data_IF_674398231272
#
_entry.id   IF_674398231272
#
_cell.length_a   1.000
_cell.length_b   1.000
_cell.length_c   1.000
_cell.angle_alpha   90.00
_cell.angle_beta   90.00
_cell.angle_gamma   90.00
#
_symmetry.space_group_name_H-M   'P 1'
#
loop_
_entity.id
_entity.type
_entity.pdbx_description
1 polymer ?
#
# COMPACT_ATOMS: atom_id res chain seq x y z
N UNK A 1 7.80 -3.72 9.53
CA UNK A 1 6.98 -5.20 9.39
C UNK A 1 8.36 -6.13 10.01
N UNK A 2 8.01 -6.74 10.84
CA UNK A 2 8.79 -7.53 11.89
C UNK A 2 8.73 -8.30 11.51
N UNK A 3 7.36 -8.99 11.39
CA UNK A 3 7.15 -10.50 10.55
C UNK A 3 6.86 -10.67 8.97
N UNK A 4 7.74 -10.76 8.26
CA UNK A 4 7.54 -10.51 6.42
C UNK A 4 7.09 -12.29 6.80
N UNK A 5 5.77 -12.10 5.52
CA UNK A 5 5.36 -13.34 5.05
C UNK A 5 6.20 -14.14 4.46
N UNK A 6 7.28 -13.43 4.00
CA UNK A 6 8.42 -13.99 3.17
C UNK A 6 9.29 -14.31 3.63
N UNK A 7 10.09 -13.90 4.50
CA UNK A 7 11.10 -14.06 5.66
C UNK A 7 11.78 -15.53 5.52
N UNK A 8 13.14 -15.35 4.98
CA UNK A 8 13.95 -16.49 4.97
C UNK A 8 13.50 -17.55 6.41
N UNK A 9 13.36 -16.73 7.20
CA UNK A 9 13.52 -17.55 8.99
C UNK A 9 12.04 -18.04 8.98
N UNK A 10 11.81 -19.71 9.08
CA UNK A 10 10.38 -20.17 8.79
C UNK A 10 9.69 -19.79 10.52
N UNK A 11 10.39 -19.11 11.21
CA UNK A 11 9.60 -18.42 12.61
C UNK A 11 8.94 -17.48 12.42
N UNK A 12 9.70 -16.72 11.83
CA UNK A 12 9.37 -15.26 10.98
C UNK A 12 7.85 -15.57 10.47
N UNK A 13 8.07 -16.19 9.46
CA UNK A 13 7.08 -16.62 8.46
C UNK A 13 5.86 -17.14 8.96
N UNK A 14 5.67 -17.74 10.02
CA UNK A 14 4.77 -18.72 11.10
C UNK A 14 4.35 -17.79 11.98
N UNK A 15 5.31 -16.87 12.16
CA UNK A 15 4.46 -15.42 13.56
C UNK A 15 3.79 -14.57 12.37
N UNK A 16 4.01 -14.32 11.46
CA UNK A 16 3.16 -13.10 10.54
C UNK A 16 1.89 -13.69 9.81
N UNK A 17 1.76 -14.60 9.53
CA UNK A 17 0.61 -15.70 9.23
C UNK A 17 -0.21 -15.70 10.06
N UNK A 18 0.51 -16.20 11.66
CA UNK A 18 -0.80 -16.32 12.83
C UNK A 18 -1.12 -14.61 13.35
N UNK A 19 -0.18 -13.45 13.37
CA UNK A 19 -1.07 -12.16 13.14
C UNK A 19 -1.69 -12.01 12.29
N UNK A 20 -1.53 -12.18 10.86
CA UNK A 20 -2.13 -11.53 9.73
C UNK A 20 -3.82 -12.26 9.85
N UNK A 21 -3.71 -14.10 10.24
CA UNK A 21 -4.92 -14.50 10.32
C UNK A 21 -5.86 -13.26 11.94
N UNK A 22 -5.00 -12.82 12.90
CA UNK A 22 -5.63 -12.05 13.97
C UNK A 22 -5.99 -10.69 13.34
N UNK A 23 -5.46 -10.18 12.65
CA UNK A 23 -5.20 -9.27 11.84
C UNK A 23 -6.68 -9.16 11.40
N UNK A 24 -6.78 -10.19 10.43
CA UNK A 24 -8.32 -10.42 9.56
C UNK A 24 -9.46 -10.34 10.81
N UNK A 25 -9.20 -11.50 11.90
CA UNK A 25 -10.44 -11.28 12.69
C UNK A 25 -10.64 -10.19 13.41
N UNK A 26 -9.33 -9.23 13.57
CA UNK A 26 -10.02 -7.85 14.37
C UNK A 26 -10.60 -7.15 12.93
N UNK A 27 -10.25 -6.93 11.79
CA UNK A 27 -10.83 -6.00 11.11
C UNK A 27 -12.83 -6.68 11.19
N UNK A 28 -12.72 -7.76 10.81
CA UNK A 28 -14.11 -8.04 11.35
C UNK A 28 -14.69 -7.87 12.36
N UNK A 29 -14.37 -8.06 13.88
CA UNK A 29 -15.07 -7.72 14.37
C UNK A 29 -14.68 -6.47 14.91
N UNK A 30 -14.07 -5.29 14.11
CA UNK A 30 -14.17 -3.79 14.24
C UNK A 30 -15.02 -3.45 13.14
N UNK A 31 -15.73 -4.11 12.38
CA UNK A 31 -16.18 -3.95 11.37
C UNK A 31 -16.29 -3.22 9.55
N UNK A 32 -14.58 -3.36 10.11
CA UNK A 32 -14.11 -2.66 8.72
C UNK A 32 -13.57 -4.00 7.58
N UNK A 33 -14.57 -3.65 6.51
CA UNK A 33 -14.57 -4.50 5.20
C UNK A 33 -12.84 -4.83 4.79
N UNK A 34 -11.74 -4.16 5.21
CA UNK A 34 -10.22 -3.89 4.67
C UNK A 34 -9.09 -4.14 5.48
N UNK A 35 -8.48 -4.94 4.88
CA UNK A 35 -7.09 -5.05 5.41
C UNK A 35 -5.96 -4.96 4.61
N UNK A 36 -5.73 -3.41 5.16
CA UNK A 36 -4.23 -3.73 3.98
C UNK A 36 -2.97 -4.87 4.15
N UNK A 37 -2.16 -5.52 3.23
CA UNK A 37 -1.34 -5.88 3.74
C UNK A 37 -0.20 -5.99 2.66
N UNK A 38 1.14 -6.02 2.94
CA UNK A 38 2.20 -6.02 2.49
C UNK A 38 2.69 -7.38 2.24
N UNK A 39 2.38 -7.91 1.07
CA UNK A 39 2.38 -9.19 0.21
C UNK A 39 3.93 -9.63 0.86
N UNK A 40 5.43 -9.38 0.73
CA UNK A 40 6.13 -10.00 0.84
C UNK A 40 7.25 -8.53 0.93
N UNK A 41 8.59 -8.48 0.82
CA UNK A 41 9.64 -7.96 1.01
C UNK A 41 10.71 -8.70 -0.04
N UNK A 42 11.26 -8.48 -0.75
CA UNK A 42 12.93 -8.44 -1.27
C UNK A 42 13.77 -8.36 -0.44
N UNK A 43 13.55 -6.70 -0.51
CA UNK A 43 14.58 -5.89 0.38
C UNK A 43 13.56 -5.23 1.66
N UNK A 44 14.52 -5.46 2.72
CA UNK A 44 14.06 -4.09 3.90
C UNK A 44 14.82 -3.04 4.49
N UNK A 45 15.12 -2.01 3.74
CA UNK A 45 16.12 -0.58 3.80
C UNK A 45 16.45 -0.77 5.20
N UNK A 46 15.18 -0.57 5.85
CA UNK A 46 14.78 -0.07 7.77
C UNK A 46 15.25 -1.36 8.53
N UNK A 47 15.56 -2.26 8.05
CA UNK A 47 16.03 -3.38 8.98
C UNK A 47 17.11 -4.23 8.54
N UNK A 48 18.49 -4.04 9.84
CA UNK A 48 19.80 -4.28 9.35
C UNK A 48 20.15 -5.95 9.56
N UNK A 49 19.21 -6.25 10.52
CA UNK A 49 18.95 -7.77 10.60
C UNK A 49 17.78 -8.59 9.59
N UNK A 50 18.19 -8.45 8.68
CA UNK A 50 17.18 -9.31 7.66
C UNK A 50 17.76 -9.36 6.21
N UNK A 51 18.42 -10.90 6.31
CA UNK A 51 18.57 -11.28 4.17
C UNK A 51 18.18 -10.97 3.23
N UNK A 52 18.38 -10.40 2.33
CA UNK A 52 17.43 -10.24 1.20
C UNK A 52 16.17 -11.54 0.93
N UNK A 53 15.48 -11.50 0.82
CA UNK A 53 14.27 -12.74 0.05
C UNK A 53 14.73 -13.05 -1.54
N UNK A 54 15.58 -14.10 -2.32
CA UNK A 54 15.41 -14.10 -3.41
C UNK A 54 13.98 -13.57 -4.25
N UNK A 55 13.82 -12.98 -5.13
CA UNK A 55 12.33 -12.45 -5.64
C UNK A 55 11.76 -14.23 -5.89
N UNK A 56 11.99 -14.78 -6.58
CA UNK A 56 11.24 -15.99 -7.18
C UNK A 56 10.59 -16.70 -5.57
N UNK A 57 11.71 -16.80 -4.70
CA UNK A 57 11.05 -17.28 -3.39
C UNK A 57 10.25 -16.25 -2.71
N UNK A 58 10.31 -14.89 -3.21
CA UNK A 58 9.29 -13.71 -2.43
C UNK A 58 8.14 -13.97 -2.67
N UNK A 59 8.11 -13.71 -3.90
CA UNK A 59 6.40 -14.77 -4.99
C UNK A 59 5.93 -15.23 -5.01
N UNK A 60 6.73 -16.79 -4.97
CA UNK A 60 6.33 -17.99 -4.15
C UNK A 60 5.58 -17.76 -2.68
N UNK A 61 6.51 -17.87 -1.86
CA UNK A 61 5.86 -17.23 -0.54
C UNK A 61 4.64 -16.38 -0.24
N UNK A 62 4.99 -15.54 -0.58
CA UNK A 62 3.23 -14.41 -0.78
C UNK A 62 2.77 -15.07 -1.53
N UNK A 63 2.41 -15.56 -2.42
CA UNK A 63 1.59 -16.06 -3.55
C UNK A 63 1.03 -17.45 -2.03
N UNK A 64 1.41 -17.90 -1.68
CA UNK A 64 1.26 -19.06 -0.62
C UNK A 64 0.59 -18.99 0.33
N UNK A 65 1.18 -17.37 0.99
CA UNK A 65 0.72 -16.77 2.34
C UNK A 65 -0.84 -16.40 2.45
N UNK A 66 -0.88 -15.63 0.76
CA UNK A 66 -1.61 -14.82 0.75
C UNK A 66 -3.32 -16.12 0.44
N UNK A 67 -2.30 -17.26 -0.32
CA UNK A 67 -3.95 -18.31 -0.71
C UNK A 67 -4.02 -19.03 0.59
N UNK A 68 -3.33 -18.89 1.90
CA UNK A 68 -3.52 -19.56 3.08
C UNK A 68 -4.37 -18.60 4.26
N UNK A 69 -4.69 -17.02 3.81
CA UNK A 69 -5.11 -16.79 4.63
C UNK A 69 -6.55 -16.55 3.70
N UNK A 70 -6.73 -16.21 2.32
CA UNK A 70 -8.19 -15.99 1.70
C UNK A 70 -8.94 -16.66 2.48
N UNK A 71 -9.34 -17.60 2.54
CA UNK A 71 -10.32 -18.58 2.64
C UNK A 71 -10.99 -18.10 3.91
N UNK A 72 -10.09 -17.91 4.77
CA UNK A 72 -10.40 -16.95 6.14
C UNK A 72 -11.06 -15.85 6.00
N UNK A 73 -9.80 -15.10 4.86
CA UNK A 73 -10.98 -13.53 4.81
C UNK A 73 -12.37 -13.33 4.19
N UNK A 74 -12.59 -14.31 3.42
CA UNK A 74 -13.94 -14.61 2.83
C UNK A 74 -15.01 -15.20 3.67
N UNK A 75 -14.51 -15.81 4.58
CA UNK A 75 -15.67 -16.43 5.46
C UNK A 75 -16.27 -15.30 6.52
N UNK A 76 -14.93 -14.17 6.39
CA UNK A 76 -14.76 -13.18 7.40
C UNK A 76 -15.55 -11.97 6.65
N UNK A 77 -16.09 -12.13 5.12
CA UNK A 77 -16.22 -10.83 4.17
C UNK A 77 -15.22 -9.69 4.57
N UNK A 78 -13.82 -10.07 4.86
CA UNK A 78 -13.09 -8.98 4.53
C UNK A 78 -12.04 -8.94 3.46
N UNK A 79 -11.71 -7.75 2.79
CA UNK A 79 -10.92 -8.09 2.08
C UNK A 79 -8.94 -7.92 2.23
N UNK A 80 -8.48 -8.55 1.70
CA UNK A 80 -6.88 -8.34 1.55
C UNK A 80 -6.29 -7.62 0.58
N UNK A 81 -6.06 -6.40 0.96
CA UNK A 81 -5.75 -5.48 -0.09
C UNK A 81 -4.07 -5.21 -0.24
N UNK A 82 -3.37 -5.31 -1.02
CA UNK A 82 -2.18 -5.64 -1.50
C UNK A 82 -1.30 -4.29 -1.89
N UNK A 83 -0.65 -3.22 -0.87
CA UNK A 83 0.37 -2.48 -0.76
C UNK A 83 1.28 -2.30 -1.59
N UNK A 84 1.12 -1.00 -2.73
CA UNK A 84 2.44 -1.61 -3.59
C UNK A 84 3.45 -0.52 -2.78
N UNK A 85 4.93 -1.11 -3.17
CA UNK A 85 5.71 -0.47 -1.78
C UNK A 85 7.51 -0.64 -2.63
N UNK A 86 7.76 0.32 -3.13
CA UNK A 86 9.25 -0.06 -3.76
C UNK A 86 10.17 0.21 -3.35
N UNK A 87 10.11 0.73 -2.04
CA UNK A 87 11.31 0.20 -0.96
C UNK A 87 11.51 -1.11 -0.59
N UNK A 88 10.92 -2.30 -0.71
CA UNK A 88 10.72 -3.17 0.08
C UNK A 88 11.02 -4.04 -1.41
N UNK A 89 10.84 -3.78 -2.88
CA UNK A 89 11.75 -4.16 -4.12
C UNK A 89 10.67 -5.36 -4.43
N UNK A 90 9.59 -5.46 -4.26
CA UNK A 90 8.20 -6.53 -4.58
C UNK A 90 7.55 -5.70 -5.21
N UNK A 91 6.62 -6.55 -6.87
CA UNK A 91 5.55 -5.78 -6.84
C UNK A 91 5.73 -4.33 -7.55
N UNK A 92 6.66 -4.28 -8.53
CA UNK A 92 7.25 -2.71 -8.54
C UNK A 92 6.65 -2.07 -9.99
N UNK A 93 5.79 -2.86 -10.67
CA UNK A 93 5.09 -2.58 -11.50
C UNK A 93 3.37 -2.77 -11.50
N UNK A 94 2.78 -1.59 -12.40
CA UNK A 94 1.11 -1.85 -11.91
C UNK A 94 1.05 -3.62 -12.99
N UNK A 95 1.55 -3.78 -13.61
CA UNK A 95 1.34 -5.13 -14.26
C UNK A 95 1.74 -6.32 -13.29
N UNK A 96 2.93 -6.34 -12.50
CA UNK A 96 3.06 -7.14 -11.79
C UNK A 96 1.88 -7.14 -10.69
N UNK A 97 1.24 -5.73 -10.07
CA UNK A 97 0.25 -6.02 -8.85
C UNK A 97 -0.95 -6.81 -9.57
N UNK A 98 -0.88 -6.10 -10.98
CA UNK A 98 -2.44 -6.98 -11.59
C UNK A 98 -1.97 -8.33 -11.39
N UNK A 99 -1.13 -8.15 -12.51
CA UNK A 99 -0.79 -10.20 -12.16
C UNK A 99 -0.89 -11.66 -10.47
N UNK A 100 -0.75 -10.14 -9.63
CA UNK A 100 -0.27 -11.21 -8.77
C UNK A 100 -2.09 -10.94 -7.66
N UNK A 101 -2.99 -9.77 -8.04
CA UNK A 101 -4.31 -10.22 -7.72
C UNK A 101 -5.10 -10.79 -7.74
N UNK A 102 -4.41 -10.70 -9.51
CA UNK A 102 -5.69 -11.76 -10.22
C UNK A 102 -5.59 -13.57 -10.07
N UNK A 103 -4.52 -13.61 -9.71
CA UNK A 103 -3.53 -14.93 -9.63
C UNK A 103 -5.02 -15.52 -8.86
N UNK A 104 -5.41 -14.55 -7.67
CA UNK A 104 -6.24 -15.59 -6.70
C UNK A 104 -7.69 -15.90 -7.46
N UNK A 105 -7.90 -15.01 -8.36
CA UNK A 105 -9.45 -14.73 -8.98
C UNK A 105 -10.20 -14.77 -7.61
N UNK A 106 -10.25 -14.14 -7.02
CA UNK A 106 -11.42 -13.86 -5.69
C UNK A 106 -11.14 -12.04 -5.47
N UNK A 107 -12.78 -12.35 -4.93
CA UNK A 107 -13.01 -10.27 -4.86
C UNK A 107 -12.62 -10.14 -3.37
N UNK A 108 -11.73 -10.66 -2.81
CA UNK A 108 -11.47 -10.44 -1.04
C UNK A 108 -9.86 -10.63 -1.41
N UNK A 109 -9.13 -10.49 -2.59
CA UNK A 109 -7.69 -10.31 -2.56
C UNK A 109 -7.60 -9.12 -3.80
N UNK A 110 -7.37 -8.00 -3.73
CA UNK A 110 -7.39 -6.41 -4.28
C UNK A 110 -6.02 -5.61 -3.94
N UNK A 111 -6.32 -4.47 -4.08
CA UNK A 111 -4.58 -3.39 -4.37
C UNK A 111 -5.34 -2.00 -3.29
N UNK A 112 -4.78 -1.84 -1.75
CA UNK A 112 -4.20 -0.60 -1.39
C UNK A 112 -3.23 -0.06 -2.25
N UNK A 113 -4.05 1.00 -3.12
CA UNK A 113 -3.05 1.89 -3.90
C UNK A 113 -2.17 2.95 -3.24
N UNK A 114 -1.22 3.07 -3.05
CA UNK A 114 -0.75 4.06 -2.46
C UNK A 114 0.13 5.17 -3.16
N UNK A 115 -0.23 6.46 -3.60
CA UNK A 115 0.35 6.99 -4.45
C UNK A 115 1.88 7.38 -4.45
N UNK A 116 2.10 7.48 -3.27
CA UNK A 116 3.84 8.05 -3.19
C UNK A 116 4.93 6.63 -3.07
N UNK A 117 3.96 5.25 -3.32
CA UNK A 117 4.92 4.55 -2.89
C UNK A 117 5.58 4.02 -4.26
N UNK A 118 5.40 4.51 -5.42
CA UNK A 118 5.73 4.35 -6.50
C UNK A 118 6.25 5.62 -7.14
N UNK A 119 6.82 6.88 -6.28
CA UNK A 119 6.76 8.21 -6.95
C UNK A 119 8.45 8.24 -7.26
N UNK A 120 9.39 6.86 -6.64
CA UNK A 120 10.50 7.53 -6.64
C UNK A 120 11.08 6.83 -8.33
N UNK A 121 10.08 5.86 -8.98
CA UNK A 121 10.72 5.43 -10.51
C UNK A 121 9.12 5.84 -11.47
N UNK A 122 7.71 6.25 -10.43
CA UNK A 122 6.90 5.97 -11.36
C UNK A 122 6.02 7.32 -11.04
N UNK A 123 4.68 7.28 -11.72
CA UNK A 123 3.75 8.01 -11.51
C UNK A 123 2.02 7.15 -11.35
N UNK A 124 1.56 8.32 -10.43
CA UNK A 124 0.09 7.22 -9.97
C UNK A 124 -0.74 7.58 -11.19
N UNK A 125 -1.33 8.62 -11.69
CA UNK A 125 -1.77 8.87 -12.97
C UNK A 125 -1.82 7.87 -14.20
N UNK A 126 -0.81 7.03 -14.07
CA UNK A 126 -0.27 6.33 -15.10
C UNK A 126 -0.74 4.72 -14.64
N UNK A 127 -0.33 3.96 -13.19
CA UNK A 127 -1.07 3.42 -12.36
C UNK A 127 -2.69 3.07 -12.33
N UNK A 128 -3.50 4.08 -11.46
CA UNK A 128 -4.82 4.14 -11.76
C UNK A 128 -5.47 3.47 -12.76
N UNK A 129 -5.69 4.02 -13.96
CA UNK A 129 -6.01 3.13 -14.96
C UNK A 129 -5.96 1.78 -15.38
N UNK A 130 -4.28 0.95 -14.89
CA UNK A 130 -4.44 0.01 -15.39
C UNK A 130 -4.75 -0.75 -14.20
N UNK A 131 -4.66 -0.52 -12.93
CA UNK A 131 -5.43 -0.85 -11.69
C UNK A 131 -6.73 -1.28 -11.97
N UNK A 132 -7.44 0.16 -12.09
CA UNK A 132 -8.69 0.57 -12.99
C UNK A 132 -9.50 -0.60 -10.92
N UNK A 133 -10.68 -1.27 -11.93
CA UNK A 133 -11.70 -1.93 -10.50
C UNK A 133 -11.17 -2.95 -9.49
N UNK A 134 -9.47 -2.79 -9.33
CA UNK A 134 -8.53 -3.89 -8.38
C UNK A 134 -8.13 -2.64 -7.41
N UNK A 135 -8.20 -1.57 -7.47
CA UNK A 135 -8.31 -0.46 -6.51
C UNK A 135 -9.20 -0.57 -5.40
N UNK A 136 -9.14 -1.08 -4.30
CA UNK A 136 -10.35 -1.18 -2.91
C UNK A 136 -9.66 0.10 -2.03
N UNK A 137 -8.58 0.25 -1.84
CA UNK A 137 -8.50 1.81 -0.89
C UNK A 137 -7.24 2.20 -1.30
N UNK A 138 -7.30 3.60 -0.79
CA UNK A 138 -6.16 4.59 -1.72
C UNK A 138 -5.38 5.57 -0.18
N UNK A 139 -3.90 5.13 -0.35
CA UNK A 139 -3.12 6.04 0.72
C UNK A 139 -2.84 7.25 -0.12
N UNK A 140 -3.23 8.28 -0.39
CA UNK A 140 -2.56 9.59 -0.67
C UNK A 140 -1.40 9.97 0.18
N UNK A 141 -0.25 9.87 -0.61
CA UNK A 141 1.06 10.45 0.15
C UNK A 141 1.67 11.41 -1.22
N UNK A 142 2.42 12.34 -0.70
CA UNK A 142 3.29 13.05 -1.37
C UNK A 142 4.46 12.46 -1.74
N UNK A 143 5.35 13.37 -2.47
CA UNK A 143 6.07 12.53 -3.20
C UNK A 143 7.48 13.72 -3.57
N UNK A 144 8.35 13.88 -3.62
CA UNK A 144 9.28 15.14 -3.79
C UNK A 144 10.45 14.69 -4.64
N UNK A 145 10.49 14.37 -6.57
CA UNK A 145 11.66 13.99 -7.22
C UNK A 145 12.20 15.05 -7.36
N UNK A 146 11.93 16.22 -6.49
CA UNK A 146 13.00 17.68 -6.68
C UNK A 146 14.68 17.63 -6.33
N UNK A 147 14.73 16.68 -4.99
CA UNK A 147 15.68 16.28 -4.40
C UNK A 147 16.44 14.84 -5.14
N UNK A 148 17.80 15.10 -5.11
CA UNK A 148 18.62 13.68 -5.29
C UNK A 148 18.31 12.32 -4.16
N UNK A 149 17.60 13.28 -3.27
CA UNK A 149 16.94 11.82 -2.16
C UNK A 149 16.33 10.98 -2.46
N UNK A 150 16.33 9.88 -2.24
CA UNK A 150 15.71 8.37 -2.17
C UNK A 150 15.33 7.61 -0.69
N UNK A 151 15.30 8.43 0.34
CA UNK A 151 15.00 8.28 1.70
C UNK A 151 13.80 8.61 1.74
N UNK A 152 13.03 8.24 3.09
CA UNK A 152 11.99 8.86 3.84
C UNK A 152 11.64 9.92 3.47
N UNK A 153 12.94 10.81 3.84
CA UNK A 153 12.61 12.56 3.72
C UNK A 153 12.25 13.15 2.83
N UNK A 154 11.78 12.09 1.05
CA UNK A 154 11.42 12.62 -0.10
C UNK A 154 9.89 12.32 0.02
N UNK A 155 9.43 11.68 1.30
CA UNK A 155 7.93 12.03 1.32
C UNK A 155 7.74 12.93 1.62
N UNK A 156 6.26 13.70 1.71
CA UNK A 156 6.17 15.56 1.71
C UNK A 156 4.44 15.45 2.20
N UNK A 157 4.51 16.50 3.02
CA UNK A 157 2.95 16.42 3.38
C UNK A 157 1.89 17.06 1.92
N UNK A 158 0.60 16.61 2.04
CA UNK A 158 -0.11 16.93 0.36
C UNK A 158 0.44 18.24 -0.07
N UNK A 159 0.54 18.12 -1.64
CA UNK A 159 0.96 19.30 -2.16
C UNK A 159 2.05 20.17 -2.02
N UNK A 160 2.71 19.34 -1.38
CA UNK A 160 3.78 20.09 -1.63
C UNK A 160 5.65 19.40 -1.97
N UNK A 161 5.44 18.38 -2.94
CA UNK A 161 5.70 17.47 -3.74
C UNK A 161 5.97 17.70 -4.91
N UNK A 162 5.77 16.92 -5.71
CA UNK A 162 5.86 16.87 -7.49
C UNK A 162 4.95 15.89 -8.12
N UNK A 163 3.96 15.39 -7.74
CA UNK A 163 2.84 14.23 -7.77
C UNK A 163 2.12 15.24 -8.50
N UNK A 164 1.10 15.13 -9.66
CA UNK A 164 0.89 15.73 -10.71
C UNK A 164 -0.60 15.09 -10.09
N UNK A 165 -1.21 16.13 -9.02
CA UNK A 165 -2.44 15.75 -8.48
C UNK A 165 -3.43 16.04 -9.22
N UNK A 166 -3.71 16.68 -10.00
CA UNK A 166 -4.95 17.28 -10.83
C UNK A 166 -5.16 16.01 -11.71
N UNK A 167 -3.92 15.44 -12.45
CA UNK A 167 -4.32 13.72 -13.03
C UNK A 167 -4.72 12.87 -12.68
N UNK A 168 -4.05 12.85 -11.11
CA UNK A 168 -4.09 11.68 -10.08
C UNK A 168 -5.65 11.48 -10.17
N UNK A 169 -6.77 12.37 -9.45
CA UNK A 169 -7.56 12.90 -9.21
C UNK A 169 -8.79 12.25 -10.40
N UNK A 170 -8.24 12.97 -11.94
CA UNK A 170 -9.11 12.95 -13.17
C UNK A 170 -8.73 11.03 -13.40
N UNK A 171 -7.34 10.63 -13.00
CA UNK A 171 -7.91 9.46 -13.20
C UNK A 171 -8.16 8.19 -12.65
N UNK A 172 -8.64 8.70 -11.00
CA UNK A 172 -9.70 8.40 -9.95
C UNK A 172 -10.92 8.59 -10.58
N UNK A 173 -11.37 9.61 -10.95
CA UNK A 173 -12.85 9.93 -11.39
C UNK A 173 -13.06 9.61 -13.50
N UNK A 174 -12.31 8.90 -13.72
CA UNK A 174 -11.98 8.12 -14.68
C UNK A 174 -12.54 6.44 -14.76
N UNK A 175 -11.42 6.28 -14.12
CA UNK A 175 -11.90 4.65 -13.22
C UNK A 175 -13.18 4.44 -12.44
N UNK A 176 -13.78 5.21 -12.04
CA UNK A 176 -14.79 5.53 -11.26
C UNK A 176 -14.70 4.93 -9.75
N UNK A 177 -13.31 5.62 -9.31
CA UNK A 177 -13.55 5.49 -7.84
C UNK A 177 -13.95 6.09 -6.89
N UNK A 178 -14.97 5.77 -6.06
CA UNK A 178 -15.74 6.84 -4.93
C UNK A 178 -15.78 6.28 -3.54
N UNK A 179 -14.95 5.22 -3.33
CA UNK A 179 -14.36 5.04 -1.74
C UNK A 179 -13.31 5.63 -1.13
N UNK A 180 -13.11 5.77 -0.07
CA UNK A 180 -11.70 6.71 0.89
C UNK A 180 -11.01 6.48 0.12
N UNK A 181 -10.31 8.16 0.41
CA UNK A 181 -9.22 8.31 0.14
C UNK A 181 -8.80 8.56 1.44
N UNK A 182 -7.63 8.03 2.35
CA UNK A 182 -6.80 8.04 3.58
C UNK A 182 -5.74 8.73 3.49
N UNK A 183 -4.70 9.42 4.13
CA UNK A 183 -3.34 9.98 4.27
C UNK A 183 -2.66 9.39 4.68
N UNK A 184 -1.83 9.42 4.26
CA UNK A 184 -0.27 8.46 4.69
C UNK A 184 1.11 8.96 5.08
N UNK A 185 1.53 9.44 6.11
CA UNK A 185 2.61 10.47 6.00
C UNK A 185 3.54 10.09 7.27
N UNK A 186 5.07 10.26 7.02
CA UNK A 186 5.85 9.31 7.93
C UNK A 186 6.32 10.50 9.16
N UNK A 187 6.63 12.08 8.63
CA UNK A 187 7.27 12.92 9.43
C UNK A 187 6.41 13.83 10.21
N UNK A 188 5.22 13.56 11.39
CA UNK A 188 4.57 14.51 12.12
C UNK A 188 5.58 15.79 12.61
N UNK A 189 5.28 17.26 12.23
CA UNK A 189 5.74 18.08 13.30
C UNK A 189 6.48 17.56 14.80
N UNK A 190 7.46 18.21 15.03
CA UNK A 190 7.99 18.17 16.00
C UNK A 190 7.27 18.68 17.33
N UNK A 191 6.99 19.78 17.10
CA UNK A 191 6.47 20.59 17.93
C UNK A 191 4.45 21.28 16.95
N UNK A 192 3.39 20.66 17.76
CA UNK A 192 2.41 20.79 17.47
C UNK A 192 2.18 19.67 16.19
N UNK A 193 2.08 18.64 16.49
CA UNK A 193 1.85 17.55 15.07
C UNK A 193 0.26 17.61 15.06
N UNK A 194 -0.67 17.87 15.68
CA UNK A 194 -1.83 17.70 15.05
C UNK A 194 -2.09 19.26 14.23
N UNK A 195 -1.26 19.97 14.03
CA UNK A 195 -1.41 20.86 12.50
C UNK A 195 -1.29 20.28 11.28
N UNK A 196 -0.44 19.38 11.38
CA UNK A 196 -0.70 18.18 10.23
C UNK A 196 -2.11 17.90 9.85
N UNK A 197 -2.93 17.64 10.65
CA UNK A 197 -4.31 17.14 10.65
C UNK A 197 -5.05 18.51 9.90
N UNK A 198 -4.97 19.36 10.44
CA UNK A 198 -5.89 20.40 9.27
C UNK A 198 -5.17 20.89 7.63
N UNK A 199 -4.12 20.21 7.96
CA UNK A 199 -3.19 21.13 6.77
C UNK A 199 -3.64 19.75 5.63
N UNK A 200 -3.56 18.56 6.18
CA UNK A 200 -4.10 17.33 5.23
C UNK A 200 -5.49 18.21 5.06
N UNK A 201 -6.82 18.30 5.59
CA UNK A 201 -8.03 18.40 5.53
C UNK A 201 -7.97 19.50 4.70
N UNK A 202 -7.01 20.40 5.05
CA UNK A 202 -7.32 21.30 3.73
C UNK A 202 -6.56 21.10 2.01
N UNK A 203 -5.76 20.43 2.32
CA UNK A 203 -5.38 19.68 0.99
C UNK A 203 -6.13 18.84 0.66
N UNK A 204 -6.83 17.84 1.34
CA UNK A 204 -7.86 16.92 0.69
C UNK A 204 -8.93 17.81 0.08
N UNK A 205 -9.70 19.16 1.06
CA UNK A 205 -10.87 19.84 0.65
C UNK A 205 -10.45 20.22 -0.97
N UNK A 206 -9.04 20.79 -1.27
CA UNK A 206 -8.67 21.11 -3.02
C UNK A 206 -8.68 20.30 -3.91
N UNK A 207 -7.91 19.03 -3.40
CA UNK A 207 -7.58 17.60 -4.45
C UNK A 207 -9.45 17.28 -4.50
N UNK A 208 -10.17 17.37 -3.76
CA UNK A 208 -11.58 17.21 -4.11
C UNK A 208 -12.13 18.12 -4.71
N UNK A 209 -11.82 18.94 -4.52
CA UNK A 209 -13.11 20.26 -5.23
C UNK A 209 -13.69 21.45 -4.96
N UNK A 210 -13.52 20.49 -2.98
CA UNK A 210 -14.91 21.06 -2.24
C UNK A 210 -14.06 22.68 -1.64
N UNK A 211 -13.07 23.07 -2.48
CA UNK A 211 -12.37 23.98 -2.14
C UNK A 211 -11.84 25.14 -3.25
#
# INVERSE_FOLDING_TARGET
WPYPLTSNDPAERSRGMELAGMMTQAAHDLGTKNLLVVPGAVHMPWRADHDPTPNDLCDQRAKEAIGKLLPGAEKLDVSLNIENIFFNGYLLSPFEMCGFVDHFSSEHVKVHFDTGNIMEYQFPEHWIPILGKRIRNVHLKEYSKKSADHSLESFRPLLDGTTNWPAVMQAFADTGYEDYLTFEYFHPYLHHPEALIYQTADSLDRLLGIK
#
